data_IF_780257200224
#
_entry.id   IF_780257200224
#
_cell.length_a   1.000
_cell.length_b   1.000
_cell.length_c   1.000
_cell.angle_alpha   90.00
_cell.angle_beta   90.00
_cell.angle_gamma   90.00
#
_symmetry.space_group_name_H-M   'P 1'
#
loop_
_entity.id
_entity.type
_entity.pdbx_description
1 polymer ?
#
# COMPACT_ATOMS: atom_id res chain seq x y z
N UNK A 1 33.17 -7.88 -2.93
CA UNK A 1 33.76 -6.86 -3.62
C UNK A 1 32.50 -5.92 -3.83
N UNK A 2 32.86 -4.66 -2.94
CA UNK A 2 31.41 -3.68 -3.23
C UNK A 2 31.42 -3.07 -4.19
N UNK A 3 30.26 -3.27 -4.90
CA UNK A 3 29.52 -2.77 -6.18
C UNK A 3 28.85 -1.72 -5.97
N UNK A 4 29.10 -0.43 -6.26
CA UNK A 4 28.32 0.98 -6.37
C UNK A 4 26.61 0.86 -6.41
N UNK A 5 25.92 1.48 -5.33
CA UNK A 5 24.39 1.89 -5.29
C UNK A 5 24.47 3.08 -6.47
N UNK A 6 24.19 2.75 -7.88
CA UNK A 6 23.82 4.33 -8.59
C UNK A 6 22.53 4.48 -8.05
N UNK A 7 22.33 5.65 -7.21
CA UNK A 7 21.19 6.58 -7.12
C UNK A 7 21.33 7.49 -8.03
N UNK A 8 20.61 7.15 -9.18
CA UNK A 8 20.08 8.62 -10.15
C UNK A 8 19.08 8.49 -10.45
N UNK A 9 18.15 9.13 -9.96
CA UNK A 9 16.70 10.20 -10.57
C UNK A 9 16.69 11.41 -9.96
N UNK A 10 16.78 12.25 -10.72
CA UNK A 10 17.11 13.69 -10.11
C UNK A 10 15.39 14.15 -9.75
N UNK A 11 15.19 14.80 -8.87
CA UNK A 11 13.88 15.45 -8.39
C UNK A 11 13.81 16.39 -9.48
N UNK A 12 13.75 16.96 -10.53
CA UNK A 12 13.33 17.91 -11.34
C UNK A 12 12.05 18.43 -11.03
N UNK A 13 11.66 19.30 -10.17
CA UNK A 13 10.67 20.39 -9.82
C UNK A 13 10.74 20.95 -10.99
N UNK A 14 9.72 20.57 -12.14
CA UNK A 14 8.50 21.40 -12.66
C UNK A 14 7.56 22.27 -11.97
N UNK A 15 7.95 23.14 -11.80
CA UNK A 15 7.06 24.77 -11.24
C UNK A 15 6.68 24.84 -12.19
N UNK A 16 5.63 24.09 -12.56
CA UNK A 16 4.17 24.36 -13.50
C UNK A 16 3.43 25.58 -12.37
N UNK A 17 3.67 26.93 -12.77
CA UNK A 17 2.79 28.05 -12.69
C UNK A 17 1.82 27.94 -13.65
N UNK A 18 0.89 27.15 -13.15
CA UNK A 18 -0.60 26.51 -13.21
C UNK A 18 -1.27 28.16 -12.77
N UNK A 19 -1.85 28.75 -13.48
CA UNK A 19 -2.65 30.00 -12.77
C UNK A 19 -3.74 29.60 -12.27
N UNK A 20 -3.71 29.32 -10.75
CA UNK A 20 -4.56 28.93 -9.62
C UNK A 20 -6.21 29.96 -9.91
N UNK A 21 -6.74 29.04 -10.94
CA UNK A 21 -8.00 29.80 -10.54
C UNK A 21 -8.45 29.47 -10.02
N UNK A 22 -8.96 31.16 -9.20
CA UNK A 22 -9.62 31.26 -8.12
C UNK A 22 -11.10 30.20 -7.89
N UNK A 23 -10.99 28.91 -7.61
CA UNK A 23 -11.77 27.71 -7.32
C UNK A 23 -12.13 27.58 -6.19
N UNK A 24 -13.26 28.90 -5.67
CA UNK A 24 -13.53 28.85 -3.88
C UNK A 24 -13.57 27.82 -3.36
N UNK A 25 -12.89 26.80 -2.44
CA UNK A 25 -13.42 25.64 -1.53
C UNK A 25 -12.43 24.37 -1.83
N UNK A 26 -11.91 25.02 -3.34
CA UNK A 26 -10.84 23.56 -3.91
C UNK A 26 -9.75 23.55 -2.30
N UNK A 27 -8.77 22.39 -2.42
CA UNK A 27 -7.82 22.64 -1.50
C UNK A 27 -6.37 21.34 -1.94
N UNK A 28 -5.55 21.57 -2.01
CA UNK A 28 -4.52 20.35 -2.49
C UNK A 28 -3.65 20.04 -1.01
N UNK A 29 -3.30 18.92 -0.85
CA UNK A 29 -2.44 18.16 -0.04
C UNK A 29 -1.22 17.13 -0.68
N UNK A 30 -0.62 17.04 0.43
CA UNK A 30 0.59 16.53 0.53
C UNK A 30 1.14 15.81 2.03
N UNK A 31 1.86 14.79 1.80
CA UNK A 31 2.75 13.91 2.82
C UNK A 31 2.86 12.91 2.77
N UNK A 32 2.95 12.15 3.89
CA UNK A 32 3.13 10.70 4.26
C UNK A 32 2.08 10.22 4.96
N UNK A 33 2.08 8.61 4.55
CA UNK A 33 0.82 7.92 5.15
C UNK A 33 1.43 6.47 5.48
N UNK A 34 0.47 5.09 6.34
CA UNK A 34 0.84 4.19 6.31
C UNK A 34 1.06 3.32 4.62
N UNK A 35 0.79 3.75 4.11
CA UNK A 35 1.37 3.66 2.49
C UNK A 35 2.47 3.84 1.92
N UNK A 36 3.03 5.34 2.53
CA UNK A 36 4.19 5.58 1.55
C UNK A 36 3.46 7.33 1.33
N UNK A 37 4.46 8.07 0.37
CA UNK A 37 3.51 9.30 0.39
C UNK A 37 2.48 9.29 -0.52
N UNK A 38 1.63 10.52 -0.21
CA UNK A 38 0.52 10.81 -0.77
C UNK A 38 0.22 12.12 -1.30
N UNK A 39 -0.80 12.11 -2.35
CA UNK A 39 -1.02 13.64 -2.69
C UNK A 39 -2.71 13.80 -2.83
N UNK A 40 -3.21 14.76 -2.26
CA UNK A 40 -4.72 14.83 -2.33
C UNK A 40 -5.35 15.80 -3.08
N UNK A 41 -6.42 15.86 -3.57
CA UNK A 41 -7.46 16.61 -4.17
C UNK A 41 -8.78 16.60 -3.33
N UNK A 42 -9.15 18.14 -3.06
CA UNK A 42 -10.23 18.28 -2.50
C UNK A 42 -11.33 19.57 -2.69
N UNK A 43 -12.60 19.34 -2.79
CA UNK A 43 -13.34 20.63 -2.97
C UNK A 43 -14.66 20.20 -2.52
N UNK A 44 -15.46 21.98 -1.78
CA UNK A 44 -16.60 21.93 -0.98
C UNK A 44 -17.33 21.94 -1.72
N UNK A 45 -18.63 20.69 -1.41
CA UNK A 45 -19.30 20.18 -2.74
C UNK A 45 -21.13 20.81 -1.54
N UNK A 46 -21.01 20.81 -0.60
CA UNK A 46 -22.03 21.91 0.54
C UNK A 46 -21.39 21.94 1.70
N UNK A 47 -21.94 22.99 2.88
CA UNK A 47 -21.80 23.69 3.78
C UNK A 47 -21.52 22.05 4.64
N UNK A 48 -20.05 22.69 5.11
CA UNK A 48 -19.13 20.98 6.12
C UNK A 48 -18.86 19.35 5.09
N UNK A 49 -19.68 19.77 4.05
CA UNK A 49 -18.78 18.65 3.20
C UNK A 49 -18.24 18.84 2.13
N UNK A 50 -16.99 18.11 1.99
CA UNK A 50 -16.02 18.50 0.99
C UNK A 50 -15.80 16.54 0.39
N UNK A 51 -15.92 16.67 -0.48
CA UNK A 51 -15.17 15.61 -1.64
C UNK A 51 -13.82 15.53 -1.52
N UNK A 52 -12.95 14.24 -1.60
CA UNK A 52 -11.94 14.45 -0.98
C UNK A 52 -11.05 13.42 -2.59
N UNK A 53 -10.25 13.03 -3.34
CA UNK A 53 -9.47 12.14 -3.96
C UNK A 53 -7.86 12.39 -3.02
N UNK A 54 -7.59 10.54 -3.03
CA UNK A 54 -5.76 10.83 -2.43
C UNK A 54 -5.28 9.78 -3.49
N UNK A 55 -4.37 10.22 -3.69
CA UNK A 55 -3.10 8.83 -4.30
C UNK A 55 -1.85 8.94 -3.48
N UNK A 56 -1.59 7.41 -3.20
CA UNK A 56 -0.90 6.73 -2.18
C UNK A 56 0.02 5.85 -2.15
N UNK A 57 1.21 5.70 -2.09
CA UNK A 57 2.18 4.60 -2.04
C UNK A 57 3.30 4.66 -1.97
N UNK A 58 4.23 3.60 -2.02
CA UNK A 58 5.41 3.91 -2.31
C UNK A 58 6.20 3.66 -3.63
N UNK A 59 7.10 4.46 -4.23
CA UNK A 59 7.74 3.52 -5.61
C UNK A 59 8.10 2.42 -5.20
N UNK A 60 7.78 1.95 -6.52
CA UNK A 60 8.10 0.49 -6.96
C UNK A 60 9.48 0.07 -6.72
N UNK A 61 9.66 -1.36 -5.52
CA UNK A 61 10.76 -1.20 -5.11
C UNK A 61 11.18 -3.33 -5.74
N UNK A 62 12.23 -3.37 -6.29
CA UNK A 62 12.63 -4.33 -7.05
C UNK A 62 14.58 -5.47 -5.72
N UNK A 63 13.97 -6.09 -5.33
CA UNK A 63 15.24 -6.33 -4.62
C UNK A 63 15.95 -7.75 -5.13
N UNK A 64 17.13 -7.72 -5.34
CA UNK A 64 17.93 -8.68 -6.11
C UNK A 64 18.99 -9.12 -4.57
N UNK A 65 18.32 -10.28 -4.23
CA UNK A 65 19.98 -11.16 -3.43
C UNK A 65 20.17 -12.17 -4.12
N UNK A 66 22.04 -11.90 -4.77
CA UNK A 66 22.40 -13.17 -5.02
C UNK A 66 23.91 -13.14 -3.84
N UNK A 67 22.99 -14.27 -3.24
CA UNK A 67 23.72 -15.41 -2.26
C UNK A 67 24.87 -15.53 -2.65
N UNK A 68 26.12 -15.28 -2.20
CA UNK A 68 27.34 -16.05 -2.85
C UNK A 68 27.56 -17.50 -2.10
N UNK A 69 27.20 -17.44 -0.87
CA UNK A 69 26.59 -18.58 -0.18
C UNK A 69 25.98 -19.57 -0.42
N UNK A 70 24.65 -19.80 -0.77
CA UNK A 70 23.51 -20.58 -0.82
C UNK A 70 22.80 -20.66 -2.30
N UNK A 71 23.09 -20.36 -3.00
CA UNK A 71 23.12 -20.38 -4.67
C UNK A 71 21.46 -19.85 -5.18
N UNK A 72 20.74 -19.64 -4.22
CA UNK A 72 19.08 -18.89 -4.22
C UNK A 72 19.28 -17.36 -4.60
N UNK A 73 19.01 -17.26 -6.02
CA UNK A 73 18.51 -16.10 -6.50
C UNK A 73 17.12 -15.73 -6.09
N UNK A 74 16.54 -14.91 -5.02
CA UNK A 74 15.67 -14.39 -4.26
C UNK A 74 15.06 -12.77 -5.29
N UNK A 75 13.83 -13.00 -5.89
CA UNK A 75 13.53 -11.48 -6.38
C UNK A 75 12.21 -11.23 -5.52
N UNK A 76 11.65 -10.06 -5.29
CA UNK A 76 10.80 -9.25 -4.75
C UNK A 76 10.56 -8.20 -5.21
N UNK A 77 9.33 -8.61 -5.79
CA UNK A 77 8.61 -6.86 -6.59
C UNK A 77 7.35 -6.75 -5.72
N UNK A 78 7.46 -5.30 -5.36
CA UNK A 78 6.32 -4.91 -4.47
C UNK A 78 5.71 -3.53 -4.84
N UNK A 79 4.26 -3.50 -5.26
CA UNK A 79 3.49 -1.71 -5.34
C UNK A 79 2.98 -2.12 -3.37
N UNK A 80 3.30 -1.15 -3.22
CA UNK A 80 1.87 -0.18 -1.85
C UNK A 80 1.49 0.61 -2.14
N UNK A 81 0.63 0.76 -1.95
CA UNK A 81 -0.53 1.99 -2.50
C UNK A 81 -2.07 1.59 -3.11
N UNK A 82 -2.52 3.08 -3.65
CA UNK A 82 -3.88 2.71 -4.00
C UNK A 82 -4.79 4.27 -4.23
N UNK A 83 -6.07 4.13 -4.62
CA UNK A 83 -6.59 5.54 -4.52
C UNK A 83 -7.53 5.76 -3.65
N UNK A 84 -7.76 7.10 -2.93
CA UNK A 84 -9.23 6.70 -2.33
C UNK A 84 -9.89 7.89 -2.65
N UNK A 85 -11.48 7.79 -2.83
CA UNK A 85 -12.56 8.64 -2.97
C UNK A 85 -13.39 8.68 -1.42
N UNK A 86 -13.33 10.26 -0.81
CA UNK A 86 -13.71 10.17 0.70
C UNK A 86 -14.59 11.34 0.55
N UNK A 87 -15.64 11.48 1.41
CA UNK A 87 -16.71 12.45 1.50
C UNK A 87 -16.01 13.26 3.05
N UNK A 88 -15.47 14.05 3.22
CA UNK A 88 -15.17 14.69 4.59
C UNK A 88 -16.10 15.64 5.34
N UNK A 89 -16.68 15.15 6.33
CA UNK A 89 -17.46 15.77 7.17
C UNK A 89 -17.11 16.78 8.36
N UNK A 90 -17.89 17.87 8.63
CA UNK A 90 -17.13 19.03 9.26
C UNK A 90 -17.72 19.69 10.22
N UNK A 91 -18.07 18.55 11.25
CA UNK A 91 -19.33 18.82 12.12
C UNK A 91 -19.63 20.27 12.80
N UNK A 92 -18.46 20.84 12.87
CA UNK A 92 -17.80 22.04 13.90
C UNK A 92 -17.49 22.75 12.99
N UNK A 93 -17.60 23.00 12.06
CA UNK A 93 -17.08 24.01 10.59
C UNK A 93 -16.04 24.47 11.10
N UNK A 94 -14.84 23.92 11.23
CA UNK A 94 -13.76 23.51 12.05
C UNK A 94 -12.56 22.90 11.31
N UNK A 95 -11.29 22.55 12.13
CA UNK A 95 -10.17 21.59 11.92
C UNK A 95 -10.46 20.38 12.00
N UNK A 96 -11.38 19.90 12.95
CA UNK A 96 -11.77 18.22 12.88
C UNK A 96 -12.95 17.93 11.46
N UNK A 97 -12.72 16.87 11.32
CA UNK A 97 -13.28 16.44 9.72
C UNK A 97 -13.37 14.35 10.23
N UNK A 98 -14.82 14.32 10.31
CA UNK A 98 -14.89 12.86 10.15
C UNK A 98 -15.03 12.28 8.22
N UNK A 99 -13.67 11.45 7.88
CA UNK A 99 -13.97 11.27 6.42
C UNK A 99 -14.53 9.39 6.27
N UNK A 100 -15.32 9.25 5.39
CA UNK A 100 -15.66 8.22 4.73
C UNK A 100 -15.98 8.12 3.67
N UNK A 101 -15.28 6.87 3.03
CA UNK A 101 -15.23 6.78 1.55
C UNK A 101 -15.11 5.34 1.07
N UNK A 102 -14.62 5.09 -0.26
CA UNK A 102 -13.81 3.67 -0.69
C UNK A 102 -12.41 4.08 -0.82
N UNK A 103 -11.33 2.77 -0.66
CA UNK A 103 -9.94 2.95 -1.65
C UNK A 103 -10.05 1.77 -2.05
N UNK A 104 -9.44 2.20 -3.06
CA UNK A 104 -8.81 1.18 -4.07
C UNK A 104 -7.60 0.94 -4.29
N UNK A 105 -7.49 -0.34 -3.37
CA UNK A 105 -6.08 -0.99 -3.73
C UNK A 105 -5.34 -1.18 -5.13
N UNK A 106 -4.11 -0.92 -4.83
CA UNK A 106 -2.93 -1.95 -5.92
C UNK A 106 -2.07 -2.55 -5.30
N UNK A 107 -2.02 -2.85 -4.47
CA UNK A 107 -0.97 -3.53 -3.14
C UNK A 107 -0.97 -5.20 -3.56
N UNK A 108 0.52 -4.94 -4.02
CA UNK A 108 0.79 -6.57 -4.10
C UNK A 108 2.39 -6.74 -3.80
N UNK A 109 2.61 -8.06 -3.11
CA UNK A 109 4.32 -8.21 -3.14
C UNK A 109 3.69 -9.81 -3.43
N UNK A 110 4.86 -9.61 -4.78
CA UNK A 110 4.90 -11.02 -5.49
C UNK A 110 6.24 -11.11 -4.96
N UNK A 111 7.02 -12.32 -4.89
CA UNK A 111 8.25 -12.75 -4.77
C UNK A 111 8.44 -13.99 -4.84
N UNK A 112 9.89 -15.08 -5.77
CA UNK A 112 10.07 -16.00 -6.16
C UNK A 112 10.93 -16.30 -5.15
N UNK A 113 11.27 -17.68 -4.97
CA UNK A 113 12.89 -18.54 -4.48
C UNK A 113 12.86 -19.75 -4.69
N UNK A 114 14.36 -20.04 -4.72
CA UNK A 114 15.04 -21.46 -4.20
C UNK A 114 14.61 -21.93 -3.36
N UNK A 115 14.64 -23.38 -2.69
CA UNK A 115 14.63 -24.02 -1.63
C UNK A 115 13.13 -23.87 -0.94
N UNK A 116 12.71 -24.84 -0.40
CA UNK A 116 11.27 -24.79 0.48
C UNK A 116 11.51 -26.17 1.74
N UNK A 117 10.95 -25.56 2.99
CA UNK A 117 11.02 -26.27 3.90
C UNK A 117 9.18 -26.50 4.56
N UNK A 118 9.04 -27.70 4.24
CA UNK A 118 7.48 -27.48 4.88
C UNK A 118 7.80 -27.75 6.24
N UNK A 119 5.96 -27.74 6.93
CA UNK A 119 6.35 -27.57 8.03
C UNK A 119 6.63 -28.76 9.40
N UNK A 120 6.59 -30.20 8.73
CA UNK A 120 6.96 -31.44 9.02
C UNK A 120 8.63 -31.39 9.13
N UNK A 121 9.33 -30.23 8.18
CA UNK A 121 10.58 -30.21 8.35
C UNK A 121 11.24 -30.70 7.14
N UNK A 122 10.15 -31.71 6.14
CA UNK A 122 10.75 -31.67 5.11
C UNK A 122 11.43 -30.43 4.03
N UNK A 123 13.08 -30.76 3.54
CA UNK A 123 13.22 -30.20 2.58
C UNK A 123 13.55 -30.37 1.37
N UNK A 124 12.94 -29.27 0.46
CA UNK A 124 13.00 -29.37 -0.96
C UNK A 124 14.08 -28.31 -1.62
N UNK A 125 15.48 -28.99 -1.18
CA UNK A 125 16.77 -27.81 -2.00
C UNK A 125 16.50 -27.73 -3.40
N UNK A 126 15.81 -28.19 -4.02
CA UNK A 126 15.84 -28.20 -5.89
C UNK A 126 14.41 -27.38 -5.92
N UNK A 127 13.53 -27.06 -5.26
CA UNK A 127 12.29 -26.49 -5.61
C UNK A 127 12.06 -24.95 -5.44
N UNK A 128 11.50 -24.78 -7.02
CA UNK A 128 11.40 -23.33 -7.39
C UNK A 128 10.04 -22.98 -6.58
N UNK A 129 9.55 -21.69 -5.72
CA UNK A 129 8.07 -21.65 -5.52
C UNK A 129 7.81 -19.55 -5.30
N UNK A 130 7.00 -19.56 -5.89
CA UNK A 130 6.78 -18.37 -6.68
C UNK A 130 5.52 -17.57 -5.45
N UNK A 131 5.28 -17.10 -4.64
CA UNK A 131 4.53 -16.33 -3.84
C UNK A 131 4.07 -14.99 -4.08
N UNK A 132 2.52 -14.53 -4.39
CA UNK A 132 1.94 -13.63 -3.99
C UNK A 132 0.95 -13.48 -3.00
N UNK A 133 0.84 -11.94 -2.17
CA UNK A 133 0.23 -11.24 -1.42
C UNK A 133 -0.17 -10.49 -1.93
N UNK A 134 -1.71 -10.17 -1.40
CA UNK A 134 -2.85 -8.76 -1.66
C UNK A 134 -3.83 -8.80 -1.01
N UNK A 135 -4.49 -7.40 -0.71
CA UNK A 135 -5.41 -8.12 -0.44
C UNK A 135 -6.76 -8.15 -0.95
N UNK A 136 -7.57 -8.87 -0.33
CA UNK A 136 -8.83 -9.64 -0.32
C UNK A 136 -9.93 -8.47 -1.24
N UNK A 137 -10.19 -7.14 -0.86
CA UNK A 137 -10.38 -6.45 -1.09
C UNK A 137 -10.14 -5.30 -2.10
N UNK A 138 -10.14 -5.41 -3.25
CA UNK A 138 -9.69 -4.43 -4.15
C UNK A 138 -10.09 -3.05 -3.74
N UNK A 139 -11.67 -3.21 -3.58
CA UNK A 139 -12.42 -1.81 -3.20
C UNK A 139 -13.25 -1.62 -2.06
N UNK A 140 -12.02 -1.32 -0.82
CA UNK A 140 -12.29 -1.25 0.49
C UNK A 140 -13.04 -0.48 1.17
N UNK A 141 -14.41 -0.50 1.86
CA UNK A 141 -14.66 0.60 2.67
C UNK A 141 -13.51 1.53 3.88
N UNK A 142 -12.99 2.58 3.41
CA UNK A 142 -12.55 3.36 4.54
C UNK A 142 -13.37 4.36 5.43
N UNK A 143 -12.67 4.32 6.72
CA UNK A 143 -13.37 5.76 7.67
C UNK A 143 -12.51 6.21 8.68
N UNK A 144 -12.14 7.15 8.30
CA UNK A 144 -11.09 8.44 9.28
C UNK A 144 -11.73 9.23 9.70
N UNK A 145 -11.06 9.72 10.82
CA UNK A 145 -11.05 11.12 11.62
C UNK A 145 -9.76 11.87 11.51
N UNK A 146 -9.95 12.88 11.27
CA UNK A 146 -8.49 14.23 10.95
C UNK A 146 -8.42 15.71 11.33
N UNK A 147 -7.67 15.84 11.60
CA UNK A 147 -7.57 17.50 11.90
C UNK A 147 -6.63 18.18 10.95
N UNK A 148 -7.04 18.97 10.51
CA UNK A 148 -6.98 20.79 9.35
C UNK A 148 -6.56 21.36 10.03
N UNK A 149 -5.83 22.08 10.00
CA UNK A 149 -4.99 23.57 10.74
C UNK A 149 -5.49 24.71 8.86
N UNK A 150 -5.21 26.10 9.15
CA UNK A 150 -5.01 26.50 7.88
C UNK A 150 -6.62 27.27 7.56
N UNK A 151 -6.61 28.88 7.76
CA UNK A 151 -7.42 29.82 6.85
C UNK A 151 -8.32 29.34 5.77
N UNK A 152 -9.02 30.15 4.97
CA UNK A 152 -9.21 30.50 3.88
C UNK A 152 -7.85 30.89 2.98
N UNK A 153 -7.51 30.75 2.24
CA UNK A 153 -6.34 30.85 1.00
C UNK A 153 -4.97 30.81 2.08
N UNK A 154 -4.76 30.11 2.51
CA UNK A 154 -3.42 29.75 3.36
C UNK A 154 -3.13 27.51 3.24
N UNK A 155 -1.78 27.92 3.82
CA UNK A 155 -1.48 26.55 4.15
C UNK A 155 -2.00 26.32 5.70
N UNK A 156 -2.06 24.66 5.71
CA UNK A 156 -2.64 24.28 6.97
C UNK A 156 -1.50 22.77 7.26
N UNK A 157 -1.53 22.35 8.56
CA UNK A 157 -1.11 20.85 8.57
C UNK A 157 -2.35 19.96 8.78
N UNK A 158 -2.37 18.76 8.14
CA UNK A 158 -3.37 17.60 8.29
C UNK A 158 -2.85 16.66 9.19
N UNK A 159 -3.54 16.08 9.64
CA UNK A 159 -3.45 14.17 10.75
C UNK A 159 -4.99 13.51 10.29
N UNK A 160 -4.91 12.80 10.24
CA UNK A 160 -5.50 11.44 10.22
C UNK A 160 -5.29 10.36 10.69
N UNK A 161 -6.48 9.49 11.06
CA UNK A 161 -6.27 8.08 11.42
C UNK A 161 -7.68 7.52 11.01
N UNK A 162 -7.40 6.44 10.73
CA UNK A 162 -8.45 5.26 9.66
C UNK A 162 -8.48 3.83 9.88
N UNK A 163 -9.41 3.33 9.55
CA UNK A 163 -9.35 2.47 9.22
C UNK A 163 -9.59 1.88 7.75
N UNK A 164 -9.20 0.85 6.84
CA UNK A 164 -9.76 0.70 5.69
C UNK A 164 -10.12 -0.94 6.06
N UNK A 165 -11.36 -1.46 5.11
CA UNK A 165 -12.10 -3.01 5.70
C UNK A 165 -11.40 -3.69 4.24
N UNK A 166 -10.28 -4.57 4.60
CA UNK A 166 -9.01 -4.83 3.44
C UNK A 166 -9.70 -6.24 3.45
N UNK A 167 -10.65 -7.10 3.79
CA UNK A 167 -11.52 -8.38 3.51
C UNK A 167 -10.65 -9.61 4.51
N UNK A 168 -9.35 -9.56 4.18
CA UNK A 168 -8.27 -10.24 4.41
C UNK A 168 -6.92 -9.95 3.68
N UNK A 169 -5.73 -10.70 3.91
CA UNK A 169 -4.53 -10.74 2.96
C UNK A 169 -4.95 -11.91 2.30
N UNK A 170 -4.76 -12.20 0.80
CA UNK A 170 -4.66 -13.63 -0.26
C UNK A 170 -3.83 -14.01 -0.57
N UNK A 171 -2.93 -14.87 -0.33
CA UNK A 171 -2.02 -15.42 -0.21
C UNK A 171 -1.97 -16.55 -1.26
N UNK A 172 -0.80 -16.05 -2.65
CA UNK A 172 -1.00 -17.25 -3.43
C UNK A 172 0.42 -17.91 -3.30
N UNK A 173 0.49 -19.25 -3.10
CA UNK A 173 2.33 -19.79 -3.24
C UNK A 173 1.58 -20.66 -4.76
N UNK A 174 2.67 -20.96 -5.26
CA UNK A 174 2.48 -21.94 -6.37
C UNK A 174 4.21 -22.03 -6.69
N UNK A 175 4.50 -23.72 -6.84
CA UNK A 175 5.90 -24.18 -6.88
C UNK A 175 6.24 -24.92 -7.74
N UNK A 176 7.26 -25.45 -8.19
CA UNK A 176 7.61 -26.80 -8.37
C UNK A 176 8.97 -27.55 -7.78
N UNK A 177 8.69 -28.80 -7.50
CA UNK A 177 9.97 -29.87 -6.47
C UNK A 177 11.43 -29.55 -7.07
N UNK A 178 11.38 -29.67 -8.37
CA UNK A 178 12.41 -30.05 -9.51
C UNK A 178 13.08 -30.80 -9.16
N UNK A 179 12.28 -32.10 -8.41
CA UNK A 179 12.35 -33.92 -8.59
C UNK A 179 10.80 -34.34 -8.58
N UNK A 180 10.60 -35.08 -9.86
CA UNK A 180 9.51 -35.53 -10.08
C UNK A 180 9.00 -36.51 -9.13
N UNK A 181 9.83 -37.30 -8.29
CA UNK A 181 9.67 -38.29 -7.19
C UNK A 181 9.03 -38.10 -6.27
N UNK A 182 9.08 -37.01 -5.90
CA UNK A 182 8.72 -35.80 -4.79
C UNK A 182 7.30 -34.97 -5.11
N UNK A 183 6.89 -34.90 -6.05
CA UNK A 183 6.35 -33.91 -6.27
C UNK A 183 4.82 -33.88 -5.82
N UNK A 184 4.64 -35.31 -5.81
CA UNK A 184 3.01 -34.70 -5.05
C UNK A 184 3.30 -34.66 -3.54
N UNK A 185 4.31 -34.91 -2.54
CA UNK A 185 4.51 -34.75 -1.40
C UNK A 185 4.47 -32.84 -1.23
N UNK A 186 5.49 -32.75 -2.39
CA UNK A 186 5.73 -31.00 -2.00
C UNK A 186 4.48 -30.36 -2.54
N UNK A 187 3.73 -30.88 -3.07
CA UNK A 187 2.26 -29.88 -3.24
C UNK A 187 1.00 -29.98 -2.47
N UNK A 188 1.46 -31.38 -1.63
CA UNK A 188 0.82 -31.25 -0.35
C UNK A 188 1.11 -30.35 0.48
N UNK A 189 2.44 -30.53 0.68
CA UNK A 189 3.28 -29.45 2.09
C UNK A 189 3.46 -28.39 1.64
N UNK A 190 3.13 -27.56 0.36
CA UNK A 190 2.79 -26.47 -0.36
C UNK A 190 1.67 -25.53 0.21
N UNK A 191 0.81 -27.02 -0.58
CA UNK A 191 -0.79 -26.23 -0.18
C UNK A 191 -1.06 -25.97 1.75
N UNK A 192 -0.63 -27.14 2.66
CA UNK A 192 -0.79 -26.50 3.78
C UNK A 192 0.03 -25.30 4.45
N UNK A 193 1.13 -25.02 3.89
CA UNK A 193 1.55 -23.78 4.11
C UNK A 193 1.28 -22.55 3.70
N UNK A 194 0.29 -22.84 2.45
CA UNK A 194 -0.82 -21.48 1.73
C UNK A 194 -1.78 -21.64 2.89
N UNK A 195 -2.39 -22.97 3.23
CA UNK A 195 -3.24 -22.39 4.00
C UNK A 195 -3.49 -21.66 5.40
N UNK A 196 -2.19 -22.40 5.80
CA UNK A 196 -1.62 -21.82 7.16
C UNK A 196 -1.53 -20.13 6.95
N UNK A 197 -0.88 -19.38 5.87
CA UNK A 197 -0.65 -18.22 5.70
C UNK A 197 -1.72 -17.48 5.45
N UNK A 198 -3.26 -18.33 4.64
CA UNK A 198 -3.96 -18.16 4.54
C UNK A 198 -5.01 -17.36 5.62
N UNK A 199 -4.95 -18.71 6.26
CA UNK A 199 -5.44 -18.50 7.94
C UNK A 199 -5.05 -16.83 8.78
N UNK A 200 -3.63 -16.91 8.65
CA UNK A 200 -3.27 -15.40 8.97
C UNK A 200 -3.57 -14.49 8.21
N UNK A 201 -3.44 -14.69 6.96
CA UNK A 201 -4.22 -13.38 6.04
C UNK A 201 -5.71 -13.11 6.30
N UNK A 202 -6.56 -14.32 7.08
CA UNK A 202 -8.17 -13.50 7.13
C UNK A 202 -8.04 -12.89 8.17
N UNK A 203 -6.92 -13.13 9.19
CA UNK A 203 -7.66 -12.44 10.40
C UNK A 203 -7.22 -11.25 10.29
N UNK A 204 -6.40 -10.47 9.38
CA UNK A 204 -6.31 -9.06 9.11
C UNK A 204 -7.77 -8.34 8.37
N UNK A 205 -8.36 -8.62 8.82
CA UNK A 205 -9.67 -7.71 7.85
C UNK A 205 -9.46 -6.04 7.99
N UNK A 206 -8.98 -5.86 8.71
CA UNK A 206 -8.97 -4.40 8.95
C UNK A 206 -7.32 -3.30 8.80
N UNK A 207 -7.24 -2.78 7.81
CA UNK A 207 -5.37 -1.94 7.57
C UNK A 207 -5.96 -0.95 8.34
N UNK A 208 -5.07 -0.52 8.82
CA UNK A 208 -4.85 1.12 9.78
C UNK A 208 -4.49 2.13 8.74
N UNK A 209 -5.17 3.07 8.29
CA UNK A 209 -4.78 4.47 7.86
C UNK A 209 -4.14 5.50 8.68
N UNK A 210 -3.30 6.40 8.36
CA UNK A 210 -2.45 7.03 8.89
C UNK A 210 -1.81 8.17 8.32
N UNK A 211 -2.31 9.44 8.25
CA UNK A 211 -1.51 9.96 7.49
C UNK A 211 -1.09 11.73 7.88
N UNK A 212 0.03 11.94 7.30
CA UNK A 212 0.16 13.51 8.09
C UNK A 212 0.98 14.30 6.97
N UNK A 213 0.69 15.56 6.89
CA UNK A 213 0.99 16.45 5.60
C UNK A 213 0.54 17.87 6.13
N UNK A 214 0.79 18.32 4.70
CA UNK A 214 0.33 20.16 4.68
C UNK A 214 -0.57 20.21 3.40
N UNK A 215 -1.73 21.05 3.75
CA UNK A 215 -2.84 21.50 2.65
C UNK A 215 -2.80 22.79 2.32
N UNK A 216 -3.10 22.92 1.11
CA UNK A 216 -3.46 24.62 0.92
C UNK A 216 -4.70 24.37 0.68
N UNK A 217 -5.39 25.31 0.98
CA UNK A 217 -6.72 25.92 0.58
C UNK A 217 -6.57 26.85 -0.26
N UNK A 218 -7.60 27.08 -1.69
CA UNK A 218 -7.75 27.97 -2.09
C UNK A 218 -9.00 29.20 -1.93
#
# INVERSE_FOLDING_TARGET
MFRSITLSSAFLFLAGTGSAQDIGGAAVGFGLSSFGAYASASYEVAPKLRLRGIVTGLPSFEFDDEGEETGSDITFDGSFGGVAALADYHPYAGSFRVSGGLFFSNSSLDGNGQGFEAEDGTSYDNARVDGSLRFEEEIAPMLAIGYVTGGERSWGFESEIGLIGVGGVEVTLDGTSGDPTVDTQFQEDLEEVEADAQEMGDMLVVYPWLSIGVSYRF
#
